data_IF_490849860073
#
_entry.id   IF_490849860073
#
_cell.length_a   1.000
_cell.length_b   1.000
_cell.length_c   1.000
_cell.angle_alpha   90.00
_cell.angle_beta   90.00
_cell.angle_gamma   90.00
#
_symmetry.space_group_name_H-M   'P 1'
#
loop_
_entity.id
_entity.type
_entity.pdbx_description
1 polymer ?
#
# COMPACT_ATOMS: atom_id res chain seq x y z
N UNK A 1 5.45 -15.09 -0.67
CA UNK A 1 4.24 -14.23 -2.12
C UNK A 1 2.79 -13.52 -1.52
N UNK A 2 2.33 -12.52 -0.96
CA UNK A 2 1.19 -12.68 -0.28
C UNK A 2 -0.24 -13.59 -0.98
N UNK A 3 -0.57 -13.98 -0.49
CA UNK A 3 -1.59 -15.32 -1.18
C UNK A 3 -2.96 -14.52 -1.78
N UNK A 4 -2.77 -13.69 -2.15
CA UNK A 4 -3.78 -12.83 -2.74
C UNK A 4 -3.96 -12.87 -4.04
N UNK A 5 -5.24 -12.14 -4.52
CA UNK A 5 -5.27 -11.41 -6.28
C UNK A 5 -4.52 -10.54 -6.26
N UNK A 6 -3.88 -10.11 -8.06
CA UNK A 6 -3.44 -9.06 -8.59
C UNK A 6 -4.15 -7.69 -8.16
N UNK A 7 -5.93 -8.03 -8.52
CA UNK A 7 -6.68 -6.98 -8.47
C UNK A 7 -6.75 -6.80 -6.77
N UNK A 8 -6.65 -7.93 -5.62
CA UNK A 8 -6.57 -7.61 -4.61
C UNK A 8 -5.81 -6.75 -4.23
N UNK A 9 -4.19 -6.59 -4.46
CA UNK A 9 -2.74 -5.97 -4.25
C UNK A 9 -3.58 -4.62 -4.56
N UNK A 10 -4.00 -4.71 -5.77
CA UNK A 10 -3.89 -2.94 -6.37
C UNK A 10 -4.72 -2.60 -5.86
N UNK A 11 -6.52 -3.01 -5.51
CA UNK A 11 -7.53 -2.42 -4.66
C UNK A 11 -6.90 -1.82 -3.26
N UNK A 12 -5.97 -2.32 -2.53
CA UNK A 12 -5.51 -2.16 -1.47
C UNK A 12 -4.55 -0.95 -1.35
N UNK A 13 -3.40 -1.35 -2.46
CA UNK A 13 -2.34 -0.06 -2.70
C UNK A 13 -2.91 0.76 -2.64
N UNK A 14 -4.26 1.25 -4.06
CA UNK A 14 -4.84 2.78 -4.14
C UNK A 14 -5.78 3.29 -2.88
N UNK A 15 -6.20 1.85 -1.66
CA UNK A 15 -6.43 2.62 -0.70
C UNK A 15 -5.37 3.10 0.06
N UNK A 16 -4.38 2.83 0.22
CA UNK A 16 -3.37 2.99 0.91
C UNK A 16 -2.88 4.40 0.47
N UNK A 17 -2.58 4.66 -0.77
CA UNK A 17 -2.75 5.86 -1.51
C UNK A 17 -3.17 7.02 -1.18
N UNK A 18 -4.46 6.50 -1.36
CA UNK A 18 -5.76 7.51 -0.85
C UNK A 18 -5.76 8.15 0.10
N UNK A 19 -5.28 7.11 1.19
CA UNK A 19 -4.49 7.26 3.01
C UNK A 19 -3.47 7.83 2.75
N UNK A 20 -2.79 8.65 1.85
CA UNK A 20 -1.79 9.71 2.13
C UNK A 20 -0.57 8.79 2.56
N UNK A 21 -0.37 7.40 2.52
CA UNK A 21 0.43 6.49 3.19
C UNK A 21 1.85 5.79 2.23
N UNK A 22 1.08 6.12 1.32
CA UNK A 22 1.62 5.93 -0.06
C UNK A 22 1.71 6.43 -1.75
N UNK A 23 2.46 6.86 -1.92
CA UNK A 23 2.52 7.10 -3.81
C UNK A 23 2.75 5.97 -4.57
N UNK A 24 2.20 5.63 -5.52
CA UNK A 24 2.32 4.50 -6.72
C UNK A 24 2.78 5.70 -7.67
N UNK A 25 3.59 4.93 -8.61
CA UNK A 25 4.19 5.19 -10.15
C UNK A 25 4.56 3.92 -10.22
N UNK A 26 4.73 4.22 -12.02
CA UNK A 26 5.03 3.15 -12.99
C UNK A 26 6.18 2.42 -12.56
N UNK A 27 5.45 1.06 -12.28
CA UNK A 27 7.02 -0.36 -11.83
C UNK A 27 6.90 0.38 -10.03
N UNK A 28 6.28 1.69 -9.29
CA UNK A 28 7.32 2.07 -8.05
C UNK A 28 6.28 2.38 -7.09
N UNK A 29 6.73 1.49 -6.39
CA UNK A 29 6.07 2.30 -4.80
C UNK A 29 6.50 2.53 -4.07
N UNK A 30 5.96 3.98 -3.65
CA UNK A 30 6.91 4.91 -2.75
C UNK A 30 6.29 5.01 -1.40
N UNK A 31 7.14 4.81 -0.23
CA UNK A 31 6.15 5.02 1.37
C UNK A 31 6.27 6.53 1.44
N UNK A 32 5.11 7.25 1.94
CA UNK A 32 5.16 8.65 2.16
C UNK A 32 5.20 8.75 3.81
N UNK A 33 4.41 8.09 4.35
CA UNK A 33 4.30 8.23 5.79
C UNK A 33 4.73 6.55 6.28
N UNK A 34 5.88 6.23 6.65
CA UNK A 34 6.15 4.96 7.02
C UNK A 34 5.70 4.81 8.12
N UNK A 35 5.58 5.77 9.26
CA UNK A 35 4.79 5.39 10.77
C UNK A 35 3.60 4.36 10.74
N UNK A 36 2.32 5.10 9.64
CA UNK A 36 0.97 4.66 9.62
C UNK A 36 1.19 3.26 9.06
N UNK A 37 2.10 3.26 8.16
CA UNK A 37 2.52 1.60 7.05
C UNK A 37 2.76 0.84 8.48
N UNK A 38 3.68 0.99 9.10
CA UNK A 38 3.71 0.20 10.50
C UNK A 38 2.84 -0.41 10.93
N UNK A 39 1.96 0.81 11.54
CA UNK A 39 0.74 0.92 12.21
C UNK A 39 -0.27 0.06 11.62
N UNK A 40 -0.39 -0.24 10.32
CA UNK A 40 -1.33 -0.51 9.74
C UNK A 40 -0.97 -2.04 9.75
N UNK A 41 0.22 -2.67 9.39
CA UNK A 41 0.83 -3.50 9.10
C UNK A 41 0.91 -4.50 10.63
N UNK A 42 0.88 -4.21 11.52
CA UNK A 42 0.88 -4.40 12.69
C UNK A 42 -0.21 -5.27 13.32
N UNK A 43 -2.07 -4.58 12.71
CA UNK A 43 -2.83 -5.23 13.06
C UNK A 43 -3.24 -6.39 12.27
#
# INVERSE_FOLDING_TARGET
MIGVSRQTINKELKGLERAGMLQLAYGRIVARDAQQLRTAGEA
#
